data_IF_132782615131
#
_entry.id   IF_132782615131
#
_cell.length_a   1.000
_cell.length_b   1.000
_cell.length_c   1.000
_cell.angle_alpha   90.00
_cell.angle_beta   90.00
_cell.angle_gamma   90.00
#
_symmetry.space_group_name_H-M   'P 1'
#
loop_
_entity.id
_entity.type
_entity.pdbx_description
1 polymer ?
#
# COMPACT_ATOMS: atom_id res chain seq x y z
N UNK A 1 -35.06 33.01 -3.61
CA UNK A 1 -35.31 32.93 -5.04
C UNK A 1 -34.30 32.49 -5.60
N UNK A 2 -34.60 30.84 -6.00
CA UNK A 2 -34.44 29.92 -6.30
C UNK A 2 -33.84 29.78 -8.03
N UNK A 3 -32.63 30.31 -8.42
CA UNK A 3 -32.39 30.37 -9.64
C UNK A 3 -32.88 28.87 -10.56
N UNK A 4 -33.76 29.06 -11.80
CA UNK A 4 -33.71 28.17 -12.34
C UNK A 4 -32.93 27.32 -13.26
N UNK A 5 -31.77 26.60 -12.84
CA UNK A 5 -30.74 26.24 -13.87
C UNK A 5 -30.60 25.27 -14.60
N UNK A 6 -31.82 24.66 -15.15
CA UNK A 6 -31.96 23.60 -15.96
C UNK A 6 -32.90 24.09 -17.25
N UNK A 7 -32.64 25.19 -17.91
CA UNK A 7 -32.94 25.65 -19.42
C UNK A 7 -33.11 23.87 -19.92
N UNK A 8 -34.10 23.52 -20.17
CA UNK A 8 -33.76 22.21 -21.31
C UNK A 8 -32.84 22.38 -22.75
N UNK A 9 -31.77 22.26 -22.47
CA UNK A 9 -30.88 22.32 -23.58
C UNK A 9 -30.45 21.00 -23.70
N UNK A 10 -30.92 20.48 -24.82
CA UNK A 10 -30.43 18.84 -25.07
C UNK A 10 -29.44 18.84 -25.07
N UNK A 11 -29.16 18.16 -24.05
CA UNK A 11 -27.88 17.36 -23.36
C UNK A 11 -27.27 16.37 -24.11
N UNK A 12 -26.36 16.47 -25.24
CA UNK A 12 -25.46 16.14 -26.38
C UNK A 12 -24.23 15.53 -25.23
N UNK A 13 -24.91 14.17 -24.97
CA UNK A 13 -23.88 13.15 -24.49
C UNK A 13 -22.99 12.19 -25.76
N UNK A 14 -21.53 12.37 -25.73
CA UNK A 14 -20.35 11.82 -26.38
C UNK A 14 -20.58 10.40 -25.07
N UNK A 15 -20.25 8.90 -25.73
CA UNK A 15 -19.21 7.83 -25.32
C UNK A 15 -18.46 7.06 -26.07
N UNK A 16 -17.30 6.92 -25.50
CA UNK A 16 -16.34 6.20 -26.15
C UNK A 16 -15.97 4.77 -24.83
N UNK A 17 -16.51 3.92 -25.79
CA UNK A 17 -16.49 2.33 -24.76
C UNK A 17 -16.26 1.14 -25.69
N UNK A 18 -15.02 0.90 -25.23
CA UNK A 18 -14.58 -1.05 -25.49
C UNK A 18 -13.26 -0.48 -26.60
N UNK A 19 -12.97 1.11 -26.65
CA UNK A 19 -11.95 0.77 -27.77
C UNK A 19 -10.28 1.18 -26.93
N UNK A 20 -9.19 0.68 -28.17
CA UNK A 20 -7.99 0.43 -27.77
C UNK A 20 -7.55 1.87 -28.48
N UNK A 21 -6.71 3.01 -27.99
CA UNK A 21 -5.94 3.53 -28.62
C UNK A 21 -4.76 3.86 -27.85
N UNK A 22 -3.35 3.52 -29.37
CA UNK A 22 -2.30 4.12 -28.58
C UNK A 22 -2.21 5.38 -27.99
N UNK A 23 -2.48 6.28 -29.26
CA UNK A 23 -2.31 8.08 -29.05
C UNK A 23 -3.52 8.44 -29.42
N UNK A 24 -4.30 9.23 -28.27
CA UNK A 24 -5.03 10.29 -28.62
C UNK A 24 -3.95 11.75 -28.97
N UNK A 25 -4.29 11.98 -30.16
CA UNK A 25 -3.47 13.24 -30.64
C UNK A 25 -4.18 14.34 -29.76
N UNK A 26 -3.07 15.81 -29.23
CA UNK A 26 -3.57 17.23 -29.64
C UNK A 26 -4.33 17.47 -30.17
N UNK A 27 -5.55 18.15 -29.93
CA UNK A 27 -7.20 18.26 -30.24
C UNK A 27 -7.90 17.53 -30.95
N UNK A 28 -7.61 16.21 -30.84
CA UNK A 28 -8.28 15.52 -32.00
C UNK A 28 -10.08 15.76 -31.38
N UNK A 29 -10.00 16.42 -30.03
CA UNK A 29 -11.72 16.62 -30.07
C UNK A 29 -12.16 17.85 -30.37
N UNK A 30 -11.23 18.55 -31.01
CA UNK A 30 -11.91 19.87 -31.51
C UNK A 30 -13.11 20.60 -32.11
N UNK A 31 -13.48 19.14 -33.26
CA UNK A 31 -15.08 19.41 -33.87
C UNK A 31 -16.31 18.99 -32.77
N UNK A 32 -16.37 18.90 -31.56
CA UNK A 32 -17.04 18.47 -30.80
C UNK A 32 -17.35 19.42 -29.86
N UNK A 33 -17.68 20.63 -29.80
CA UNK A 33 -17.64 21.67 -28.60
C UNK A 33 -18.90 21.66 -28.20
N UNK A 34 -19.77 20.98 -29.01
CA UNK A 34 -21.38 21.50 -27.98
C UNK A 34 -21.90 20.11 -27.25
N UNK A 35 -20.95 19.69 -26.73
CA UNK A 35 -20.94 18.19 -25.35
C UNK A 35 -21.01 18.46 -24.49
N UNK A 36 -22.29 17.88 -23.89
CA UNK A 36 -22.40 18.48 -21.97
C UNK A 36 -21.70 17.77 -21.61
N UNK A 37 -22.19 16.25 -21.53
CA UNK A 37 -22.13 15.09 -20.92
C UNK A 37 -20.98 14.10 -22.23
N UNK A 38 -19.36 13.78 -21.47
CA UNK A 38 -18.77 13.20 -21.82
C UNK A 38 -17.90 12.05 -21.47
N UNK A 39 -18.42 10.73 -21.34
CA UNK A 39 -17.68 9.38 -20.86
C UNK A 39 -17.07 8.77 -21.60
N UNK A 40 -15.48 8.35 -20.93
CA UNK A 40 -15.00 7.23 -21.25
C UNK A 40 -14.99 6.05 -20.48
N UNK A 41 -15.19 4.36 -21.06
CA UNK A 41 -15.40 3.33 -20.49
C UNK A 41 -14.89 2.39 -20.75
N UNK A 42 -14.61 1.48 -20.00
CA UNK A 42 -13.89 0.08 -20.65
C UNK A 42 -12.90 0.32 -21.69
N UNK A 43 -12.35 0.97 -21.86
CA UNK A 43 -10.94 2.01 -22.97
C UNK A 43 -9.72 1.44 -22.69
N UNK A 44 -8.70 1.00 -23.55
CA UNK A 44 -7.59 1.57 -23.16
C UNK A 44 -6.88 2.90 -23.75
N UNK A 45 -5.96 3.27 -23.05
CA UNK A 45 -5.21 4.55 -24.20
C UNK A 45 -4.11 4.31 -23.90
N UNK A 46 -2.94 4.54 -24.65
CA UNK A 46 -1.67 4.67 -24.62
C UNK A 46 -1.07 6.22 -23.51
N UNK A 47 -1.15 7.27 -25.22
CA UNK A 47 -0.83 8.39 -24.66
C UNK A 47 -1.74 9.48 -24.99
N UNK A 48 -2.04 9.96 -23.57
CA UNK A 48 -3.40 11.42 -24.22
C UNK A 48 -2.37 12.55 -24.17
N UNK A 49 -2.59 12.89 -25.73
CA UNK A 49 -2.13 13.95 -26.45
C UNK A 49 -2.31 15.35 -24.96
N UNK A 50 -1.82 16.38 -25.27
CA UNK A 50 -1.95 17.95 -24.29
C UNK A 50 -3.18 18.24 -25.21
N UNK A 51 -4.17 19.11 -24.13
CA UNK A 51 -5.21 20.09 -24.84
C UNK A 51 -6.18 18.85 -25.31
N UNK A 52 -6.06 17.85 -25.12
CA UNK A 52 -7.13 16.86 -25.65
C UNK A 52 -8.26 17.26 -25.90
N UNK A 53 -9.10 17.84 -24.66
CA UNK A 53 -10.70 17.88 -24.21
C UNK A 53 -10.61 19.98 -24.15
N UNK A 54 -9.57 20.60 -24.84
CA UNK A 54 -9.59 22.36 -24.62
C UNK A 54 -10.62 22.85 -25.51
N UNK A 55 -11.57 21.76 -26.32
CA UNK A 55 -11.79 22.54 -27.40
C UNK A 55 -13.89 22.22 -26.72
N UNK A 56 -14.09 21.59 -25.68
CA UNK A 56 -14.97 21.03 -25.10
C UNK A 56 -15.74 21.76 -24.71
N UNK A 57 -16.21 23.36 -24.82
CA UNK A 57 -16.34 24.68 -23.70
C UNK A 57 -17.60 24.69 -23.47
N UNK A 58 -18.75 22.95 -23.84
CA UNK A 58 -19.95 23.66 -23.46
C UNK A 58 -20.24 21.95 -22.05
N UNK A 59 -19.26 21.27 -22.12
CA UNK A 59 -18.71 19.92 -21.33
C UNK A 59 -19.08 20.37 -19.86
N UNK A 60 -20.11 20.10 -18.97
CA UNK A 60 -20.90 20.22 -17.85
C UNK A 60 -20.08 18.72 -16.79
N UNK A 61 -20.50 17.66 -17.55
CA UNK A 61 -20.27 16.35 -16.89
C UNK A 61 -18.99 15.62 -17.41
N UNK A 62 -17.77 15.15 -17.07
CA UNK A 62 -17.03 14.47 -17.56
C UNK A 62 -16.55 13.44 -16.64
N UNK A 63 -16.95 12.02 -17.46
CA UNK A 63 -16.80 10.52 -16.45
C UNK A 63 -15.57 9.50 -17.65
N UNK A 64 -14.74 9.22 -16.91
CA UNK A 64 -13.75 8.26 -16.98
C UNK A 64 -13.85 7.06 -16.22
N UNK A 65 -14.06 5.98 -16.85
CA UNK A 65 -14.15 4.83 -15.50
C UNK A 65 -13.99 3.63 -15.95
N UNK A 66 -13.10 2.29 -15.57
CA UNK A 66 -12.72 1.28 -15.64
C UNK A 66 -11.87 1.55 -16.79
N UNK A 67 -11.00 3.02 -17.20
CA UNK A 67 -9.91 2.54 -18.18
C UNK A 67 -8.69 2.52 -18.04
N UNK A 68 -7.94 2.17 -18.86
CA UNK A 68 -6.23 2.01 -18.54
C UNK A 68 -5.50 3.48 -19.07
N UNK A 69 -4.82 4.18 -18.59
CA UNK A 69 -3.75 4.98 -19.42
C UNK A 69 -2.54 5.33 -18.94
N UNK A 70 -1.45 4.32 -20.04
CA UNK A 70 -0.24 4.39 -19.27
C UNK A 70 0.53 5.38 -19.52
N UNK A 71 -0.01 6.99 -19.40
CA UNK A 71 0.63 7.89 -19.73
C UNK A 71 -0.49 9.38 -20.47
N UNK A 72 -0.69 9.88 -18.54
CA UNK A 72 -1.30 11.00 -18.80
C UNK A 72 -1.23 12.44 -19.14
N UNK A 73 -0.36 13.10 -20.18
CA UNK A 73 0.66 14.37 -20.32
C UNK A 73 -0.10 15.24 -19.36
N UNK A 74 0.80 16.15 -18.68
CA UNK A 74 0.56 16.99 -18.04
C UNK A 74 -0.28 18.61 -18.30
N UNK A 75 -0.71 18.45 -19.40
CA UNK A 75 -2.08 19.12 -20.43
C UNK A 75 -2.91 18.61 -20.57
N UNK A 76 -3.21 17.58 -20.13
CA UNK A 76 -4.18 16.86 -20.72
C UNK A 76 -5.79 17.61 -20.24
N UNK A 77 -5.97 17.74 -19.68
CA UNK A 77 -6.90 18.33 -18.79
C UNK A 77 -7.40 20.11 -19.47
N UNK A 78 -5.93 20.38 -19.73
CA UNK A 78 -5.87 21.73 -19.50
C UNK A 78 -7.14 22.47 -20.54
N UNK A 79 -7.53 23.28 -20.49
CA UNK A 79 -8.71 23.90 -21.43
C UNK A 79 -10.46 23.71 -20.94
N UNK A 80 -10.03 22.68 -19.77
CA UNK A 80 -11.68 22.42 -19.40
C UNK A 80 -12.60 23.31 -18.18
N UNK A 81 -13.09 24.57 -18.74
CA UNK A 81 -13.60 25.78 -18.11
C UNK A 81 -14.83 25.31 -17.25
N UNK A 82 -15.48 24.71 -17.73
CA UNK A 82 -16.97 24.46 -17.58
C UNK A 82 -17.13 23.46 -16.58
N UNK A 83 -16.47 22.18 -16.40
CA UNK A 83 -17.07 21.27 -15.80
C UNK A 83 -17.12 21.17 -14.60
N UNK A 84 -18.74 20.98 -14.37
CA UNK A 84 -19.29 20.79 -12.81
C UNK A 84 -19.02 19.59 -12.13
N UNK A 85 -19.12 18.28 -12.98
CA UNK A 85 -18.95 17.36 -12.20
C UNK A 85 -17.60 16.39 -13.15
N UNK A 86 -16.52 16.40 -12.33
CA UNK A 86 -15.74 15.29 -12.88
C UNK A 86 -15.42 13.87 -12.11
N UNK A 87 -15.12 12.73 -12.95
CA UNK A 87 -15.12 11.43 -12.13
C UNK A 87 -14.03 10.69 -12.77
N UNK A 88 -13.16 10.39 -11.91
CA UNK A 88 -11.85 9.35 -12.58
C UNK A 88 -12.28 8.17 -11.82
N UNK A 89 -13.03 6.81 -12.05
CA UNK A 89 -13.32 5.95 -11.03
C UNK A 89 -12.72 4.75 -11.94
N UNK A 90 -12.25 3.96 -10.75
CA UNK A 90 -11.68 2.22 -11.46
C UNK A 90 -10.42 2.43 -12.56
N UNK A 91 -10.07 3.70 -12.99
CA UNK A 91 -8.57 4.10 -13.86
C UNK A 91 -7.41 2.87 -13.64
N UNK A 92 -7.26 2.71 -14.56
CA UNK A 92 -5.27 2.35 -14.01
C UNK A 92 -4.81 3.34 -14.60
N UNK A 93 -3.79 3.96 -14.23
CA UNK A 93 -2.55 5.29 -14.66
C UNK A 93 -1.92 4.86 -13.92
N UNK A 94 -1.07 4.75 -15.01
CA UNK A 94 0.45 4.59 -14.73
C UNK A 94 1.09 5.77 -14.72
N UNK A 95 1.59 6.86 -15.27
CA UNK A 95 2.47 8.27 -15.44
C UNK A 95 1.36 8.95 -15.71
N UNK A 96 1.31 10.21 -14.47
CA UNK A 96 1.01 11.43 -14.27
C UNK A 96 1.87 12.79 -14.58
N UNK A 97 1.50 13.39 -15.79
CA UNK A 97 2.84 14.48 -15.66
C UNK A 97 1.74 16.02 -14.67
N UNK A 98 3.19 16.35 -14.28
CA UNK A 98 3.50 17.19 -13.02
C UNK A 98 2.63 18.57 -13.44
N UNK A 99 2.54 18.83 -14.43
CA UNK A 99 1.05 19.99 -14.69
C UNK A 99 -0.26 19.98 -15.23
N UNK A 100 -0.85 18.14 -14.99
CA UNK A 100 -2.26 18.07 -15.58
C UNK A 100 -3.34 18.63 -14.94
N UNK A 101 -2.40 19.37 -13.43
CA UNK A 101 -4.01 19.69 -12.88
C UNK A 101 -3.68 21.08 -12.62
N UNK A 102 -2.93 21.83 -13.07
CA UNK A 102 -2.68 23.53 -13.01
C UNK A 102 -3.35 24.59 -12.69
N UNK A 103 -4.88 23.91 -13.91
CA UNK A 103 -5.51 25.41 -14.12
C UNK A 103 -7.08 24.26 -14.46
N UNK A 104 -7.20 23.72 -14.15
CA UNK A 104 -8.18 23.44 -14.10
C UNK A 104 -9.28 23.38 -12.70
N UNK A 105 -10.67 24.01 -12.59
CA UNK A 105 -11.44 23.92 -11.14
C UNK A 105 -11.93 22.74 -10.80
N UNK A 106 -12.22 21.67 -11.12
CA UNK A 106 -12.43 20.42 -11.42
C UNK A 106 -11.35 19.85 -10.57
N UNK A 107 -9.91 20.11 -10.37
CA UNK A 107 -8.77 19.64 -10.16
C UNK A 107 -9.11 19.67 -8.72
N UNK A 108 -9.70 20.56 -7.63
CA UNK A 108 -9.83 20.42 -6.25
C UNK A 108 -10.49 18.70 -5.92
N UNK A 109 -11.72 18.64 -6.49
CA UNK A 109 -12.07 17.31 -5.93
C UNK A 109 -11.33 15.71 -6.45
N UNK A 110 -10.95 15.87 -7.88
CA UNK A 110 -10.19 15.03 -8.04
C UNK A 110 -8.68 14.94 -6.95
N UNK A 111 -7.98 15.98 -6.76
CA UNK A 111 -6.72 16.57 -5.73
C UNK A 111 -7.33 15.43 -4.58
N UNK A 112 -8.60 16.34 -3.72
CA UNK A 112 -8.95 15.61 -2.54
C UNK A 112 -9.07 14.37 -2.46
N UNK A 113 -9.64 13.29 -4.14
CA UNK A 113 -9.90 12.14 -4.23
C UNK A 113 -8.53 11.24 -4.02
N UNK A 114 -7.73 11.95 -4.76
CA UNK A 114 -6.16 11.30 -5.13
C UNK A 114 -5.28 11.28 -3.79
N UNK A 115 -5.65 12.53 -3.38
CA UNK A 115 -4.84 12.79 -2.14
C UNK A 115 -5.29 11.70 -0.73
N UNK A 116 -6.35 11.48 -0.49
CA UNK A 116 -7.28 10.36 0.13
C UNK A 116 -6.71 9.08 -0.11
N UNK A 117 -6.71 8.75 -1.66
CA UNK A 117 -6.34 7.24 -1.70
C UNK A 117 -5.21 7.35 -1.16
N UNK A 118 -3.76 8.10 -1.66
CA UNK A 118 -2.71 8.01 -1.56
C UNK A 118 -2.35 7.88 -0.14
N UNK A 119 -3.39 9.07 1.37
CA UNK A 119 -2.79 8.87 2.55
C UNK A 119 -3.51 7.26 2.75
N UNK A 120 -4.66 6.78 2.42
CA UNK A 120 -4.83 5.56 2.74
C UNK A 120 -3.50 4.31 2.39
N UNK A 121 -3.13 4.64 1.05
CA UNK A 121 -2.46 3.51 0.76
C UNK A 121 -0.92 3.52 1.89
N UNK A 122 -0.23 5.02 1.96
CA UNK A 122 0.49 5.20 2.74
C UNK A 122 0.32 4.33 4.34
N UNK A 123 -1.05 5.16 4.96
CA UNK A 123 -1.66 4.28 6.21
C UNK A 123 -1.41 2.98 5.78
N UNK A 124 -1.77 1.98 5.25
CA UNK A 124 -1.97 0.24 4.82
C UNK A 124 -0.44 0.30 5.18
N UNK A 125 0.30 1.02 4.36
CA UNK A 125 1.80 0.15 4.15
C UNK A 125 2.47 0.13 5.25
N UNK A 126 2.13 1.51 5.89
CA UNK A 126 2.86 1.83 7.22
C UNK A 126 2.32 1.20 8.16
N UNK A 127 1.18 0.34 8.25
CA UNK A 127 0.81 -0.51 9.42
C UNK A 127 1.25 -1.86 8.79
N UNK A 128 1.12 -2.53 7.66
CA UNK A 128 2.07 -3.82 7.40
C UNK A 128 3.26 -3.61 7.55
N UNK A 129 4.22 -2.65 7.40
CA UNK A 129 5.53 -2.51 8.04
C UNK A 129 5.60 -2.68 9.37
N UNK A 130 4.47 -2.35 10.62
CA UNK A 130 5.09 -2.45 11.81
C UNK A 130 4.39 -3.73 12.10
N UNK A 131 3.38 -4.25 11.62
CA UNK A 131 2.96 -5.96 11.51
C UNK A 131 4.16 -6.38 11.45
N UNK A 132 5.35 -6.31 10.81
CA UNK A 132 6.17 -6.66 10.16
C UNK A 132 7.04 -7.41 11.31
N UNK A 133 7.48 -5.68 11.60
CA UNK A 133 8.27 -5.78 12.63
C UNK A 133 7.95 -6.47 13.55
N UNK A 134 7.17 -6.07 14.17
CA UNK A 134 6.40 -7.38 15.48
C UNK A 134 6.43 -8.15 15.70
N UNK A 135 6.08 -9.09 14.44
CA UNK A 135 6.43 -10.70 13.98
C UNK A 135 7.69 -10.56 13.72
N UNK A 136 8.74 -10.32 13.76
CA UNK A 136 9.88 -10.51 13.34
C UNK A 136 10.76 -10.20 14.95
N UNK A 137 10.16 -9.55 15.70
CA UNK A 137 10.60 -8.81 17.05
C UNK A 137 10.30 -10.47 17.71
N UNK A 138 8.97 -10.57 18.00
CA UNK A 138 8.45 -11.78 18.17
C UNK A 138 9.20 -13.20 18.42
N UNK A 139 9.78 -13.74 16.68
CA UNK A 139 10.32 -14.48 16.51
C UNK A 139 11.79 -14.23 17.18
N UNK A 140 12.12 -12.92 17.33
CA UNK A 140 14.00 -13.17 18.31
C UNK A 140 13.17 -13.58 19.74
N UNK A 141 12.36 -12.85 20.21
CA UNK A 141 12.45 -13.23 21.69
C UNK A 141 11.96 -14.82 21.56
N UNK A 142 11.09 -15.27 20.84
CA UNK A 142 11.24 -16.64 20.87
C UNK A 142 12.20 -17.73 20.84
N UNK A 143 13.03 -17.37 20.10
CA UNK A 143 14.46 -17.96 19.68
C UNK A 143 15.29 -18.10 20.70
N UNK A 144 15.70 -16.23 21.47
CA UNK A 144 16.54 -15.84 22.55
C UNK A 144 15.65 -17.10 23.67
N UNK A 145 14.49 -16.90 24.12
CA UNK A 145 13.68 -18.04 25.23
C UNK A 145 14.17 -19.11 25.17
N UNK A 146 14.32 -19.83 23.97
CA UNK A 146 14.85 -21.46 23.34
C UNK A 146 16.31 -21.44 24.13
N UNK A 147 16.84 -20.66 23.53
CA UNK A 147 18.33 -20.53 23.06
C UNK A 147 18.79 -20.86 25.23
N UNK A 148 18.27 -19.61 25.66
CA UNK A 148 18.03 -19.69 27.12
C UNK A 148 18.17 -20.69 27.93
N UNK A 149 16.91 -22.22 27.61
CA UNK A 149 16.05 -22.98 27.80
C UNK A 149 16.99 -24.10 27.62
N UNK A 150 17.63 -23.98 26.69
CA UNK A 150 18.83 -25.45 25.96
C UNK A 150 19.78 -24.85 26.66
N UNK A 151 20.63 -23.89 27.01
CA UNK A 151 21.88 -23.82 27.75
C UNK A 151 21.11 -23.99 29.62
N UNK A 152 20.34 -23.58 29.72
CA UNK A 152 19.74 -24.12 31.65
C UNK A 152 19.89 -25.56 31.23
N UNK A 153 19.55 -26.29 30.39
CA UNK A 153 19.28 -27.70 30.53
C UNK A 153 20.98 -28.40 30.75
N UNK A 154 21.31 -27.71 28.84
CA UNK A 154 22.71 -28.57 29.15
C UNK A 154 23.65 -28.61 30.64
N UNK A 155 23.55 -26.82 30.74
CA UNK A 155 24.17 -26.71 32.21
C UNK A 155 23.69 -27.31 33.21
N UNK A 156 22.43 -27.31 33.14
CA UNK A 156 21.46 -28.74 34.49
C UNK A 156 22.11 -30.93 34.58
N UNK A 157 22.61 -30.57 32.90
CA UNK A 157 22.76 -32.21 32.35
C UNK A 157 24.58 -32.15 32.97
N UNK A 158 25.41 -31.38 32.48
CA UNK A 158 26.29 -31.51 33.00
C UNK A 158 26.69 -30.89 34.69
N UNK A 159 25.92 -30.55 35.75
CA UNK A 159 26.10 -30.86 36.92
C UNK A 159 25.55 -32.27 36.93
N UNK A 160 24.87 -32.62 37.30
CA UNK A 160 24.49 -33.71 37.30
C UNK A 160 25.23 -35.14 37.12
N UNK A 161 25.51 -34.59 36.15
CA UNK A 161 26.65 -36.09 35.31
C UNK A 161 27.79 -35.81 36.51
N UNK A 162 28.58 -34.38 36.97
CA UNK A 162 29.76 -34.24 37.33
C UNK A 162 29.57 -34.76 38.74
N UNK A 163 28.16 -34.31 39.16
CA UNK A 163 28.06 -34.97 40.66
C UNK A 163 27.71 -36.33 40.77
N UNK A 164 27.37 -37.28 39.64
CA UNK A 164 27.07 -38.67 39.82
C UNK A 164 28.54 -39.44 39.44
N UNK A 165 29.86 -38.59 38.56
CA UNK A 165 30.75 -39.02 38.43
C UNK A 165 31.40 -38.74 39.90
N UNK A 166 31.97 -37.99 40.51
CA UNK A 166 31.72 -37.30 41.68
C UNK A 166 32.18 -38.54 42.76
N UNK A 167 30.83 -38.98 42.86
CA UNK A 167 30.42 -40.32 44.01
C UNK A 167 31.25 -41.08 43.53
N UNK A 168 31.01 -41.68 42.41
CA UNK A 168 30.94 -43.30 42.12
C UNK A 168 32.47 -42.89 42.20
N UNK A 169 33.56 -42.18 42.13
CA UNK A 169 35.24 -41.97 42.20
C UNK A 169 34.71 -41.86 43.74
N UNK A 170 34.55 -41.43 44.97
CA UNK A 170 35.01 -40.84 45.97
C UNK A 170 34.31 -42.36 46.68
N UNK A 171 32.85 -42.87 46.25
CA UNK A 171 32.45 -44.43 47.08
C UNK A 171 33.27 -45.60 47.26
N UNK A 172 34.69 -45.35 46.33
CA UNK A 172 35.24 -46.96 46.26
C UNK A 172 36.26 -47.10 47.54
N UNK A 173 36.53 -45.80 48.19
CA UNK A 173 37.90 -45.87 49.38
C UNK A 173 37.28 -46.88 50.38
N UNK A 174 37.68 -48.01 50.07
CA UNK A 174 37.42 -49.02 51.36
C UNK A 174 38.59 -48.47 52.63
N UNK A 175 37.66 -48.04 53.87
CA UNK A 175 38.25 -47.34 55.26
C UNK A 175 38.66 -48.35 56.10
N UNK A 176 39.38 -49.09 56.12
CA UNK A 176 40.52 -50.03 57.09
C UNK A 176 41.39 -49.20 57.24
N UNK A 177 41.55 -48.73 58.61
CA UNK A 177 42.76 -47.93 58.75
C UNK A 177 42.65 -47.69 60.31
N UNK A 178 42.61 -48.95 61.21
CA UNK A 178 42.85 -49.04 62.63
C UNK A 178 42.43 -48.31 63.77
N UNK A 179 41.08 -49.20 63.97
CA UNK A 179 41.22 -48.60 65.85
C UNK A 179 41.77 -49.36 66.40
N UNK A 180 42.68 -48.47 66.91
CA UNK A 180 43.80 -48.89 68.13
C UNK A 180 43.39 -47.37 68.64
N UNK A 181 43.77 -47.92 70.26
CA UNK A 181 43.71 -46.73 71.67
C UNK A 181 42.26 -46.42 72.13
N UNK A 182 41.89 -46.58 73.23
CA UNK A 182 41.85 -46.87 74.75
C UNK A 182 40.64 -45.96 75.08
N UNK A 183 39.62 -47.05 75.76
CA UNK A 183 38.77 -46.46 76.81
C UNK A 183 39.18 -47.19 78.46
N UNK A 184 39.68 -46.62 79.26
CA UNK A 184 40.29 -47.05 80.54
C UNK A 184 38.65 -47.66 81.23
N UNK A 185 38.84 -48.65 81.75
CA UNK A 185 37.76 -48.73 83.28
C UNK A 185 38.52 -50.11 84.00
N UNK A 186 38.74 -49.75 84.79
CA UNK A 186 39.51 -49.92 86.09
C UNK A 186 40.94 -50.53 86.45
#
# INVERSE_FOLDING_TARGET
>A
MAKPTHSLRKDKRLLISGCSFDIVEPDSFSNISDVNTFEIIDSKFGRLGKHAFSHISNLAEFNIWSNSFLDLSGEAFMGLKNVDQFQLIRNNISQIGYDLFKNAHVVVVVVVVVVVVVVVVVVVVVVVVVVVVVVVVVVVVVIVVVVVVVVVVVVVVVVVVVVAVCYCTCGGGDVRVSTVLTIKIN
#
